data_IF_187320291913
#
_entry.id   IF_187320291913
#
_cell.length_a   1.000
_cell.length_b   1.000
_cell.length_c   1.000
_cell.angle_alpha   90.00
_cell.angle_beta   90.00
_cell.angle_gamma   90.00
#
_symmetry.space_group_name_H-M   'P 1'
#
loop_
_entity.id
_entity.type
_entity.pdbx_description
1 polymer ?
#
# COMPACT_ATOMS: atom_id res chain seq x y z
N UNK A 1 12.79 -11.67 -16.08
CA UNK A 1 13.01 -12.15 -14.65
C UNK A 1 13.46 -13.74 -15.10
N UNK A 2 14.02 -14.06 -14.55
CA UNK A 2 14.17 -15.63 -15.25
C UNK A 2 13.61 -16.65 -13.68
N UNK A 3 12.73 -17.73 -13.76
CA UNK A 3 12.14 -18.05 -12.82
C UNK A 3 13.73 -19.80 -12.66
N UNK A 4 13.82 -20.15 -11.71
CA UNK A 4 14.95 -20.55 -11.21
C UNK A 4 14.40 -22.01 -10.78
N UNK A 5 13.87 -23.25 -11.25
CA UNK A 5 13.37 -24.06 -10.72
C UNK A 5 14.82 -24.59 -9.71
N UNK A 6 14.43 -24.58 -8.04
CA UNK A 6 15.66 -24.91 -7.61
C UNK A 6 15.17 -26.31 -6.86
N UNK A 7 15.44 -27.86 -6.53
CA UNK A 7 15.27 -28.59 -6.10
C UNK A 7 16.29 -28.83 -4.57
N UNK A 8 15.65 -27.91 -3.73
CA UNK A 8 16.59 -27.81 -2.80
C UNK A 8 15.77 -28.97 -1.76
N UNK A 9 16.33 -29.80 -1.20
CA UNK A 9 16.08 -31.27 -0.42
C UNK A 9 16.02 -30.51 1.32
N UNK A 10 16.49 -29.60 1.30
CA UNK A 10 16.23 -28.56 2.62
C UNK A 10 16.06 -27.17 2.37
N UNK A 11 15.65 -26.40 3.38
CA UNK A 11 15.94 -24.81 3.41
C UNK A 11 15.74 -24.27 5.20
N UNK A 12 16.44 -23.62 5.18
CA UNK A 12 17.23 -22.73 6.52
C UNK A 12 15.53 -22.44 7.13
N UNK A 13 15.11 -22.01 6.87
CA UNK A 13 13.55 -21.61 7.83
C UNK A 13 12.48 -22.14 6.51
N UNK A 14 11.53 -21.85 7.57
CA UNK A 14 9.62 -22.19 7.04
C UNK A 14 8.84 -21.40 7.29
N UNK A 15 8.01 -20.43 6.81
CA UNK A 15 7.24 -19.30 7.33
C UNK A 15 5.78 -19.18 6.48
N UNK A 16 4.89 -19.63 6.93
CA UNK A 16 3.55 -18.93 6.48
C UNK A 16 3.34 -18.06 5.25
N UNK A 17 4.15 -16.97 5.52
CA UNK A 17 4.54 -15.82 5.12
C UNK A 17 5.55 -15.18 5.02
N UNK A 18 6.05 -14.99 3.52
CA UNK A 18 7.06 -13.73 2.91
C UNK A 18 6.53 -12.63 2.11
N UNK A 19 7.08 -11.84 2.61
CA UNK A 19 6.44 -10.02 2.50
C UNK A 19 8.16 -9.71 1.73
N UNK A 20 7.83 -9.40 0.25
CA UNK A 20 8.82 -9.03 -0.12
C UNK A 20 8.99 -7.00 -0.52
N UNK A 21 9.67 -6.59 0.23
CA UNK A 21 10.29 -5.22 0.14
C UNK A 21 9.43 -4.11 1.43
N UNK A 22 9.57 -3.53 2.28
CA UNK A 22 9.36 -3.01 3.47
C UNK A 22 8.90 -1.03 3.27
N UNK A 23 8.33 -1.37 2.17
CA UNK A 23 7.22 0.10 1.75
C UNK A 23 6.11 -0.34 2.74
N UNK A 24 5.21 1.05 2.39
CA UNK A 24 4.13 1.03 3.22
C UNK A 24 3.13 0.32 2.66
N UNK A 25 2.84 -0.78 1.65
CA UNK A 25 2.23 -1.98 1.14
C UNK A 25 2.61 -2.67 2.04
N UNK A 26 4.01 -3.86 2.01
CA UNK A 26 4.36 -4.50 2.72
C UNK A 26 4.49 -4.25 4.10
N UNK A 27 4.57 -3.03 4.78
CA UNK A 27 4.24 -3.04 6.38
C UNK A 27 3.20 -3.48 6.83
N UNK A 28 1.76 -2.92 5.93
CA UNK A 28 0.82 -3.16 6.08
C UNK A 28 0.26 -4.03 5.93
N UNK A 29 0.36 -4.73 5.01
CA UNK A 29 0.38 -6.21 4.64
C UNK A 29 0.72 -7.02 5.80
N UNK A 30 2.04 -6.87 6.32
CA UNK A 30 2.63 -7.44 7.99
C UNK A 30 1.68 -7.31 8.88
N UNK A 31 1.46 -6.26 9.26
CA UNK A 31 0.85 -5.86 10.37
C UNK A 31 -0.68 -6.58 10.28
N UNK A 32 -1.06 -6.58 9.13
CA UNK A 32 -2.75 -7.13 9.03
C UNK A 32 -2.49 -8.56 9.36
N UNK A 33 -1.35 -9.10 8.80
CA UNK A 33 -1.03 -10.82 8.87
C UNK A 33 -0.29 -10.98 10.52
N UNK A 34 0.00 -10.09 11.30
CA UNK A 34 0.17 -10.30 12.46
C UNK A 34 -0.66 -9.80 13.05
N UNK A 35 -2.01 -8.94 13.17
CA UNK A 35 -3.11 -9.11 13.99
C UNK A 35 -3.84 -10.31 13.56
N UNK A 36 -3.65 -11.14 12.51
CA UNK A 36 -4.42 -12.47 12.36
C UNK A 36 -3.38 -13.88 13.11
N UNK A 37 -2.48 -13.60 13.72
CA UNK A 37 -1.52 -14.56 14.31
C UNK A 37 -0.81 -15.24 13.26
N UNK A 38 -0.91 -14.31 12.21
CA UNK A 38 0.30 -15.53 11.06
C UNK A 38 1.72 -15.23 11.14
N UNK A 39 2.20 -16.11 11.82
CA UNK A 39 4.12 -15.81 11.24
C UNK A 39 4.51 -15.27 10.07
N UNK A 40 5.66 -14.38 10.08
CA UNK A 40 5.79 -13.88 9.00
C UNK A 40 7.44 -13.25 9.18
N UNK A 41 7.92 -12.97 7.35
CA UNK A 41 9.06 -12.39 7.50
C UNK A 41 8.68 -11.01 6.78
N UNK A 42 9.65 -9.90 6.39
CA UNK A 42 9.46 -9.09 5.47
C UNK A 42 11.46 -9.34 5.40
N UNK A 43 11.51 -9.28 3.70
CA UNK A 43 12.63 -9.05 2.98
C UNK A 43 12.62 -7.81 2.77
N UNK A 44 13.62 -6.49 2.84
CA UNK A 44 14.13 -5.63 2.36
C UNK A 44 15.84 -5.50 2.03
N UNK A 45 16.05 -5.14 0.87
CA UNK A 45 17.03 -5.15 0.17
C UNK A 45 18.10 -4.20 0.69
N UNK A 46 17.42 -2.74 1.13
CA UNK A 46 18.01 -2.33 1.73
C UNK A 46 18.52 -2.40 3.22
N UNK A 47 19.33 -1.48 3.93
CA UNK A 47 19.54 -1.51 5.44
C UNK A 47 18.56 -1.25 6.12
N UNK A 48 17.69 -0.30 5.21
CA UNK A 48 16.31 0.38 6.44
C UNK A 48 15.46 0.27 5.03
N UNK A 49 13.96 0.46 5.36
CA UNK A 49 12.96 0.65 5.18
C UNK A 49 12.49 1.68 4.38
N UNK A 50 13.21 2.05 3.21
CA UNK A 50 13.28 3.25 2.09
C UNK A 50 12.24 3.06 0.73
N UNK A 51 12.28 3.50 0.13
CA UNK A 51 11.50 4.03 -1.35
C UNK A 51 10.64 4.95 -1.52
N UNK A 52 9.82 4.71 -2.23
CA UNK A 52 8.49 6.03 -2.38
C UNK A 52 7.94 6.58 -1.32
N UNK A 53 7.96 5.38 -0.21
CA UNK A 53 7.02 5.63 1.05
C UNK A 53 7.92 6.74 1.74
N UNK A 54 9.09 6.19 1.74
CA UNK A 54 9.92 7.36 2.91
C UNK A 54 10.15 8.96 2.13
N UNK A 55 10.27 9.24 0.53
CA UNK A 55 10.19 10.15 0.04
C UNK A 55 8.65 10.88 -0.16
N UNK A 56 8.01 10.50 0.50
CA UNK A 56 5.86 10.62 0.67
C UNK A 56 5.88 11.68 1.39
N UNK A 57 6.95 12.09 2.16
CA UNK A 57 6.93 13.43 3.37
C UNK A 57 5.54 12.78 4.92
N UNK A 58 5.27 11.55 4.66
CA UNK A 58 4.12 10.93 5.27
C UNK A 58 2.53 11.30 5.05
N UNK A 59 2.63 11.85 3.59
CA UNK A 59 1.28 12.22 3.18
C UNK A 59 0.36 11.18 2.75
N UNK A 60 -0.97 10.85 3.19
CA UNK A 60 -1.67 9.81 2.27
C UNK A 60 -2.54 10.54 2.07
N UNK A 61 -3.19 11.36 1.08
CA UNK A 61 -3.97 11.55 0.29
C UNK A 61 -5.19 10.80 0.49
N UNK A 62 -6.72 11.20 0.84
CA UNK A 62 -7.90 10.69 1.32
C UNK A 62 -8.90 11.94 1.21
N UNK A 63 -9.85 11.03 0.59
CA UNK A 63 -11.11 12.01 0.62
C UNK A 63 -12.13 11.71 1.13
N UNK A 64 -12.86 12.44 1.95
CA UNK A 64 -14.09 12.93 2.77
C UNK A 64 -13.53 12.68 4.07
N UNK A 65 -12.55 12.47 5.06
CA UNK A 65 -12.16 12.33 5.82
C UNK A 65 -13.02 12.33 7.70
N UNK A 66 -12.86 11.77 8.68
CA UNK A 66 -13.51 12.75 9.46
C UNK A 66 -12.49 14.34 9.67
N UNK A 67 -11.19 14.40 9.56
CA UNK A 67 -10.60 15.36 9.95
C UNK A 67 -11.36 17.04 9.18
N UNK A 68 -11.75 16.50 7.60
CA UNK A 68 -12.15 17.32 6.87
C UNK A 68 -14.05 17.89 7.24
N UNK A 69 -14.34 17.01 7.76
CA UNK A 69 -15.81 17.20 8.26
C UNK A 69 -15.71 17.69 9.00
N UNK A 70 -14.77 17.66 10.52
CA UNK A 70 -14.70 18.39 11.39
C UNK A 70 -13.74 19.87 11.47
N UNK A 71 -12.84 20.48 10.89
CA UNK A 71 -12.91 21.03 10.12
C UNK A 71 -13.83 22.13 9.14
N UNK A 72 -15.30 21.47 8.78
CA UNK A 72 -15.71 22.32 7.80
C UNK A 72 -15.56 22.31 6.22
N UNK A 73 -14.51 21.04 5.97
CA UNK A 73 -14.16 21.40 4.48
C UNK A 73 -15.22 20.09 3.85
N UNK A 74 -15.87 20.79 2.54
CA UNK A 74 -16.34 20.05 2.05
C UNK A 74 -15.66 19.57 0.83
N UNK A 75 -15.51 17.95 0.86
CA UNK A 75 -14.86 17.42 -0.21
C UNK A 75 -15.94 15.98 -0.71
N UNK A 76 -15.58 15.25 -1.42
CA UNK A 76 -16.05 14.15 -2.00
C UNK A 76 -15.07 12.75 -2.81
N UNK A 77 -15.65 11.94 -2.72
CA UNK A 77 -14.68 10.25 -3.35
C UNK A 77 -14.75 10.72 -5.00
N UNK A 78 -15.74 11.43 -5.20
CA UNK A 78 -16.07 11.82 -6.98
C UNK A 78 -15.13 12.89 -7.50
N UNK A 79 -14.82 13.86 -6.75
CA UNK A 79 -14.05 14.92 -6.66
C UNK A 79 -12.67 14.56 -6.55
N UNK A 80 -12.32 13.87 -5.78
CA UNK A 80 -10.75 13.02 -5.76
C UNK A 80 -10.28 12.29 -6.96
N UNK A 81 -11.50 11.60 -7.40
CA UNK A 81 -11.23 10.84 -8.70
C UNK A 81 -10.95 11.45 -9.68
N UNK A 82 -11.86 12.40 -10.08
CA UNK A 82 -11.57 13.39 -11.16
C UNK A 82 -10.31 14.45 -11.03
N UNK A 83 -9.82 14.65 -9.85
CA UNK A 83 -8.87 15.32 -9.50
C UNK A 83 -7.28 14.43 -9.72
N UNK A 84 -7.33 13.37 -9.58
CA UNK A 84 -6.54 11.97 -10.25
C UNK A 84 -6.54 11.55 -11.25
N UNK A 85 -7.52 11.65 -11.47
CA UNK A 85 -7.54 11.17 -13.20
C UNK A 85 -7.62 12.53 -14.57
N UNK A 86 -7.60 13.96 -13.87
CA UNK A 86 -7.06 15.17 -14.53
C UNK A 86 -5.39 15.05 -14.70
N UNK A 87 -5.08 14.92 -13.11
CA UNK A 87 -3.55 15.34 -12.58
C UNK A 87 -2.72 13.72 -13.77
N UNK A 88 -3.55 12.75 -13.79
CA UNK A 88 -2.47 11.76 -14.85
C UNK A 88 -2.93 11.78 -16.53
N UNK A 89 -3.68 12.59 -16.88
CA UNK A 89 -4.42 12.70 -18.35
C UNK A 89 -4.67 11.46 -18.64
N UNK A 90 -6.17 11.05 -17.96
CA UNK A 90 -7.16 9.94 -17.29
C UNK A 90 -6.05 8.48 -18.17
N UNK A 91 -4.98 8.51 -17.76
CA UNK A 91 -4.12 7.03 -18.05
C UNK A 91 -4.83 6.44 -17.15
N UNK A 92 -5.04 6.56 -15.96
CA UNK A 92 -4.94 5.46 -14.64
C UNK A 92 -6.26 4.77 -14.99
N UNK A 93 -6.55 3.60 -14.59
CA UNK A 93 -7.93 2.41 -14.20
C UNK A 93 -8.80 3.50 -13.57
N UNK A 94 -9.68 3.63 -14.40
CA UNK A 94 -11.01 4.40 -13.63
C UNK A 94 -11.71 3.54 -11.94
N UNK A 95 -11.36 1.76 -12.31
CA UNK A 95 -12.00 1.20 -11.58
C UNK A 95 -11.17 1.20 -9.97
N UNK A 96 -9.50 1.24 -10.33
CA UNK A 96 -8.55 1.41 -8.99
C UNK A 96 -9.19 2.99 -8.47
N UNK A 97 -8.83 3.70 -9.56
CA UNK A 97 -9.30 5.46 -8.73
C UNK A 97 -10.46 5.99 -8.05
N UNK A 98 -11.75 4.91 -8.56
CA UNK A 98 -12.72 4.95 -7.88
C UNK A 98 -12.83 4.28 -6.53
N UNK A 99 -12.12 2.69 -6.24
CA UNK A 99 -12.03 2.47 -5.41
C UNK A 99 -10.88 3.04 -4.48
N UNK A 100 -10.01 3.55 -4.89
CA UNK A 100 -8.98 4.38 -4.12
C UNK A 100 -9.40 5.53 -3.88
N UNK A 101 -10.19 6.48 -4.27
CA UNK A 101 -11.36 7.72 -3.55
C UNK A 101 -12.06 7.51 -2.95
N UNK A 102 -13.22 6.25 -3.08
CA UNK A 102 -14.15 5.68 -1.95
C UNK A 102 -13.76 5.21 -0.49
N UNK A 103 -12.58 4.30 -0.81
CA UNK A 103 -12.26 4.05 0.65
C UNK A 103 -11.10 4.86 1.29
N UNK A 104 -10.63 5.57 0.91
CA UNK A 104 -9.49 6.25 1.35
C UNK A 104 -9.13 7.27 2.45
N UNK A 105 -10.88 6.80 3.15
CA UNK A 105 -11.41 8.22 4.05
C UNK A 105 -11.47 7.18 5.15
N UNK A 106 -11.42 5.73 5.61
CA UNK A 106 -12.04 4.83 6.67
C UNK A 106 -10.44 4.96 7.17
#
# INVERSE_FOLDING_TARGET
>A
MAIISYAHDSFDAHLPLLIIGAGACGLVAALAAQESGVELAILERDALPRGSTAMSSGFIPAANTRFQHNLGVTDSAEAMAEDIQKKNGFEADPAIVELLATQSGH
#
